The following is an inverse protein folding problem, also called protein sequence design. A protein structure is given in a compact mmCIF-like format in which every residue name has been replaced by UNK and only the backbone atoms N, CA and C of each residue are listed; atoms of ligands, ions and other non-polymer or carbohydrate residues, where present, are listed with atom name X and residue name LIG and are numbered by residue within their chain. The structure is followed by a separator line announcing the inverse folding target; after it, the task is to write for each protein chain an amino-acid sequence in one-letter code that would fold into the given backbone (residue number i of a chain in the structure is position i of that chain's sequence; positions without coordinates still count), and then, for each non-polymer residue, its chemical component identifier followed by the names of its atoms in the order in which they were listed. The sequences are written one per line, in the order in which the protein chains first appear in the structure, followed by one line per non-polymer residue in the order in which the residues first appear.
data_IF_610355161936
#
_entry.id   IF_610355161936
#
_cell.length_a   1.000
_cell.length_b   1.000
_cell.length_c   1.000
_cell.angle_alpha   90.00
_cell.angle_beta   90.00
_cell.angle_gamma   90.00
#
_symmetry.space_group_name_H-M   'P 1'
#
loop_
_entity.id
_entity.type
_entity.pdbx_description
1 polymer ?
#
# COMPACT_ATOMS: atom_id res chain seq x y z
N UNK A 1 -32.95 -18.79 -9.08
CA UNK A 1 -31.86 -17.44 -9.76
C UNK A 1 -30.99 -17.04 -8.83
N UNK A 2 -29.80 -16.97 -9.01
CA UNK A 2 -28.84 -17.69 -10.62
C UNK A 2 -28.21 -18.50 -9.43
N UNK A 3 -27.31 -19.55 -10.21
CA UNK A 3 -26.87 -20.41 -10.47
C UNK A 3 -25.13 -20.05 -10.20
N UNK A 4 -24.27 -20.37 -9.45
CA UNK A 4 -23.02 -20.68 -9.39
C UNK A 4 -22.56 -20.86 -11.05
N UNK A 5 -21.94 -19.87 -11.72
CA UNK A 5 -21.00 -20.07 -12.77
C UNK A 5 -19.83 -20.05 -12.73
N UNK A 6 -18.97 -21.17 -12.04
CA UNK A 6 -18.15 -21.39 -12.21
C UNK A 6 -17.32 -21.26 -13.98
N UNK A 7 -16.64 -20.40 -14.30
CA UNK A 7 -15.97 -20.27 -15.43
C UNK A 7 -14.45 -20.90 -15.57
N UNK A 8 -13.88 -22.02 -15.36
CA UNK A 8 -12.98 -22.26 -15.24
C UNK A 8 -11.84 -21.78 -16.41
N UNK A 9 -11.57 -21.02 -16.54
CA UNK A 9 -10.73 -20.67 -18.14
C UNK A 9 -9.71 -21.89 -18.48
N UNK A 10 -9.62 -22.12 -19.67
CA UNK A 10 -8.29 -23.27 -19.87
C UNK A 10 -6.92 -23.40 -19.60
N UNK A 11 -6.42 -22.46 -18.59
CA UNK A 11 -5.23 -22.38 -18.39
C UNK A 11 -5.09 -21.60 -16.83
N UNK A 12 -5.68 -22.31 -15.80
CA UNK A 12 -5.52 -22.50 -14.22
C UNK A 12 -5.75 -21.02 -13.67
N UNK A 13 -5.78 -19.83 -14.28
CA UNK A 13 -5.42 -18.26 -13.61
C UNK A 13 -6.72 -18.25 -13.18
N UNK A 14 -7.27 -18.18 -11.85
CA UNK A 14 -8.18 -17.29 -11.53
C UNK A 14 -8.22 -15.69 -11.34
N UNK A 15 -9.28 -15.85 -12.57
CA UNK A 15 -9.76 -14.10 -12.97
C UNK A 15 -10.34 -13.73 -11.89
N UNK A 16 -10.19 -12.77 -11.64
CA UNK A 16 -10.99 -11.94 -10.53
C UNK A 16 -12.02 -11.21 -11.36
N UNK A 17 -12.95 -11.62 -11.41
CA UNK A 17 -14.37 -10.95 -12.13
C UNK A 17 -14.57 -9.42 -11.47
N UNK A 18 -14.53 -8.44 -12.02
CA UNK A 18 -14.91 -7.10 -11.13
C UNK A 18 -16.36 -7.34 -11.59
N UNK A 19 -17.32 -7.69 -10.17
CA UNK A 19 -18.55 -7.80 -10.63
C UNK A 19 -19.81 -5.61 -10.18
N UNK A 20 -19.95 -5.43 -10.95
CA UNK A 20 -19.83 -3.61 -11.37
C UNK A 20 -21.25 -4.22 -9.99
N UNK A 21 -21.60 -3.03 -9.09
CA UNK A 21 -22.03 -2.98 -7.45
C UNK A 21 -21.51 -3.17 -6.25
N UNK A 22 -20.54 -4.57 -6.38
CA UNK A 22 -20.05 -4.71 -5.25
C UNK A 22 -19.27 -3.41 -4.68
N UNK A 23 -19.22 -3.40 -3.48
CA UNK A 23 -18.43 -2.15 -2.93
C UNK A 23 -17.52 -2.96 -2.34
N UNK A 24 -15.98 -2.41 -2.24
CA UNK A 24 -14.76 -3.57 -2.08
C UNK A 24 -14.55 -2.94 -1.46
N UNK A 25 -14.00 -3.20 0.67
CA UNK A 25 -13.51 -2.68 1.63
C UNK A 25 -11.65 -3.16 1.64
N UNK A 26 -11.19 -2.07 2.24
CA UNK A 26 -9.69 -2.65 2.28
C UNK A 26 -9.90 -3.12 3.91
N UNK A 27 -9.14 -4.42 3.78
CA UNK A 27 -8.70 -4.74 4.82
C UNK A 27 -7.85 -4.71 6.33
N UNK A 28 -7.24 -3.86 5.58
CA UNK A 28 -5.80 -2.85 6.38
C UNK A 28 -6.26 -1.64 7.03
N UNK A 29 -7.28 -1.11 6.62
CA UNK A 29 -8.00 0.35 7.31
C UNK A 29 -9.20 0.72 7.51
N UNK A 30 -10.07 1.74 8.04
CA UNK A 30 -10.93 1.74 8.04
C UNK A 30 -11.62 2.83 7.00
N UNK A 31 -10.48 3.16 6.21
CA UNK A 31 -10.84 4.33 5.22
C UNK A 31 -11.71 3.81 4.05
N UNK A 32 -12.60 4.51 3.60
CA UNK A 32 -13.16 4.61 2.36
C UNK A 32 -13.12 4.89 1.43
N UNK A 33 -13.37 4.39 -0.09
CA UNK A 33 -12.72 4.82 -1.43
C UNK A 33 -11.31 4.83 -1.94
N UNK A 34 -11.02 5.26 -2.90
CA UNK A 34 -9.13 5.05 -3.24
C UNK A 34 -9.08 3.76 -3.97
N UNK A 35 -7.73 3.83 -4.35
CA UNK A 35 -7.38 2.73 -5.31
C UNK A 35 -7.45 1.47 -4.56
N UNK A 36 -8.03 0.48 -4.89
CA UNK A 36 -7.87 -0.97 -4.28
C UNK A 36 -7.76 -2.02 -5.06
N UNK A 37 -6.83 -3.60 -4.72
CA UNK A 37 -6.50 -4.19 -5.70
C UNK A 37 -7.08 -5.52 -4.94
N UNK A 38 -7.12 -6.83 -5.87
CA UNK A 38 -7.38 -7.87 -4.26
C UNK A 38 -6.35 -8.29 -3.81
N UNK A 39 -5.87 -9.11 -3.17
CA UNK A 39 -4.98 -10.01 -2.63
C UNK A 39 -5.10 -11.44 -3.13
N UNK A 40 -4.03 -11.90 -2.73
CA UNK A 40 -3.77 -13.56 -3.16
C UNK A 40 -5.08 -14.83 -1.97
N UNK A 41 -5.83 -13.33 -0.96
CA UNK A 41 -6.46 -14.18 -0.30
C UNK A 41 -7.85 -13.97 -1.07
N UNK A 42 -9.03 -14.97 -1.42
CA UNK A 42 -10.05 -14.58 -2.13
C UNK A 42 -11.21 -13.81 -1.20
N UNK A 43 -11.65 -12.99 -2.17
CA UNK A 43 -12.30 -12.03 -1.59
C UNK A 43 -12.23 -10.88 -0.97
N UNK A 44 -10.99 -10.52 -0.56
CA UNK A 44 -9.94 -9.92 0.66
C UNK A 44 -9.33 -8.57 -0.22
N UNK A 45 -9.50 -7.35 -0.20
CA UNK A 45 -9.23 -6.28 -1.14
C UNK A 45 -8.31 -5.32 -0.22
N UNK A 46 -6.72 -4.61 -0.65
CA UNK A 46 -6.34 -3.80 -0.08
C UNK A 46 -5.73 -2.86 -1.03
N UNK A 47 -5.86 -1.43 -0.13
CA UNK A 47 -5.54 -0.21 -0.75
C UNK A 47 -3.95 -0.58 -1.40
N UNK A 48 -3.53 -0.08 -2.52
CA UNK A 48 -2.35 0.35 -3.16
C UNK A 48 -1.61 0.64 -1.98
N UNK A 49 -1.85 1.97 -1.68
CA UNK A 49 -0.77 2.73 -0.34
C UNK A 49 -0.73 1.58 1.04
N UNK A 50 -2.05 1.14 1.27
CA UNK A 50 -2.11 0.47 2.36
C UNK A 50 -0.54 -0.65 2.21
N UNK A 51 -1.26 -1.58 1.68
CA UNK A 51 -0.38 -2.74 0.87
C UNK A 51 1.57 -1.88 0.64
N UNK A 52 1.99 -0.92 0.40
CA UNK A 52 2.75 -0.27 -0.06
C UNK A 52 3.88 -0.12 1.24
N UNK A 53 2.70 -0.16 2.91
CA UNK A 53 3.53 0.34 3.74
C UNK A 53 3.46 -0.62 4.67
N UNK A 54 3.11 -1.75 4.36
CA UNK A 54 3.46 -3.37 5.05
C UNK A 54 5.11 -3.63 4.18
N UNK A 55 5.80 -4.23 4.94
CA UNK A 55 7.06 -4.35 4.22
C UNK A 55 7.15 -6.03 3.86
N UNK A 56 6.15 -6.59 4.17
CA UNK A 56 5.87 -8.17 4.16
C UNK A 56 4.54 -8.12 2.82
N UNK A 57 4.88 -7.17 2.48
CA UNK A 57 3.54 -7.28 1.01
C UNK A 57 3.82 -6.47 -0.45
N UNK A 58 4.07 -6.77 -1.26
CA UNK A 58 4.15 -6.44 -2.77
C UNK A 58 2.93 -7.31 -3.70
N UNK A 59 3.31 -6.88 -4.73
CA UNK A 59 2.70 -6.85 -5.80
C UNK A 59 3.08 -8.42 -6.62
N UNK A 60 2.37 -9.33 -7.18
CA UNK A 60 2.83 -10.31 -7.87
C UNK A 60 3.40 -9.80 -9.39
N UNK A 61 2.49 -8.85 -9.91
CA UNK A 61 2.76 -8.37 -11.28
C UNK A 61 2.90 -7.33 -11.30
N UNK A 62 4.39 -6.49 -11.29
CA UNK A 62 4.77 -5.53 -11.77
C UNK A 62 3.62 -4.51 -12.67
N UNK A 63 3.41 -5.21 -13.81
CA UNK A 63 2.87 -4.20 -14.98
C UNK A 63 1.07 -4.56 -13.70
N UNK A 64 0.80 -5.31 -13.58
CA UNK A 64 -1.02 -4.87 -13.51
C UNK A 64 -0.89 -4.62 -11.93
N UNK A 65 0.33 -5.05 -11.12
CA UNK A 65 -0.02 -4.32 -9.49
C UNK A 65 -1.33 -5.00 -9.13
N UNK A 66 -1.20 -6.38 -9.28
CA UNK A 66 -1.83 -7.47 -8.78
C UNK A 66 -1.55 -8.78 -8.77
N UNK A 67 -2.39 -9.43 -8.18
CA UNK A 67 -2.89 -9.90 -6.69
C UNK A 67 -1.57 -8.85 -5.80
N UNK A 68 -2.27 -8.13 -4.67
CA UNK A 68 -1.67 -7.91 -3.05
C UNK A 68 -1.18 -9.28 -2.66
N UNK A 69 0.03 -9.62 -2.02
CA UNK A 69 1.00 -10.48 -2.25
C UNK A 69 1.42 -10.91 -0.38
N UNK A 70 0.96 -11.42 0.36
CA UNK A 70 1.71 -11.40 1.84
C UNK A 70 0.94 -10.83 3.18
N UNK A 71 -0.18 -10.74 2.88
CA UNK A 71 -1.32 -10.21 3.50
C UNK A 71 -1.41 -11.13 5.46
N UNK A 72 -0.90 -12.20 4.58
CA UNK A 72 -0.92 -13.29 5.94
C UNK A 72 0.58 -13.22 6.86
N UNK A 73 1.30 -12.39 6.24
CA UNK A 73 2.57 -12.48 7.11
C UNK A 73 3.30 -10.97 7.24
N UNK A 74 2.08 -10.12 7.73
CA UNK A 74 2.09 -8.90 8.70
C UNK A 74 2.43 -8.97 10.31
N UNK A 75 3.04 -8.82 10.58
CA UNK A 75 3.12 -9.02 11.99
C UNK A 75 1.36 -8.80 12.98
N UNK A 76 1.05 -9.99 13.90
CA UNK A 76 -0.02 -9.86 14.61
C UNK A 76 -0.04 -8.30 14.87
N UNK A 77 1.04 -7.87 15.95
CA UNK A 77 1.67 -6.44 16.71
C UNK A 77 1.27 -5.39 15.75
N UNK A 78 1.37 -5.52 14.34
CA UNK A 78 0.71 -4.28 13.85
C UNK A 78 -1.26 -4.37 14.04
N UNK A 79 -2.16 -4.90 14.00
CA UNK A 79 -3.04 -5.45 14.02
C UNK A 79 -3.77 -4.92 15.50
N UNK A 80 -2.79 -4.84 16.30
CA UNK A 80 -3.57 -4.33 17.68
C UNK A 80 -2.85 -2.75 18.00
N UNK A 81 -2.29 -1.89 17.18
CA UNK A 81 -2.18 -0.48 17.57
C UNK A 81 -3.31 0.29 16.99
N UNK A 82 -3.35 1.20 17.65
CA UNK A 82 -4.27 2.64 18.27
C UNK A 82 -3.75 3.36 16.80
N UNK A 83 -4.71 3.26 15.96
CA UNK A 83 -4.25 4.73 14.85
C UNK A 83 -4.55 5.80 15.76
N UNK A 84 -3.49 6.74 15.36
CA UNK A 84 -3.35 7.87 16.51
C UNK A 84 -4.46 9.16 15.72
N UNK A 85 -4.44 9.10 14.38
CA UNK A 85 -5.43 10.10 13.51
C UNK A 85 -6.94 9.69 13.73
N UNK A 86 -7.59 8.71 13.33
CA UNK A 86 -8.78 7.72 13.41
C UNK A 86 -9.32 7.37 14.87
N UNK A 87 -8.18 7.28 15.52
CA UNK A 87 -8.29 6.57 17.05
C UNK A 87 -9.01 5.24 17.35
N UNK A 88 -8.78 4.21 16.21
CA UNK A 88 -9.20 2.85 16.16
C UNK A 88 -8.14 2.16 16.14
N UNK A 89 -8.72 0.51 16.40
CA UNK A 89 -7.73 -0.59 16.37
C UNK A 89 -8.32 -1.29 14.92
N UNK A 90 -8.37 -1.19 13.96
CA UNK A 90 -8.43 -1.57 12.89
C UNK A 90 -7.33 -2.41 11.63
N UNK A 91 -7.81 -3.00 11.15
CA UNK A 91 -6.73 -3.74 10.60
C UNK A 91 -4.91 -3.28 10.81
N UNK A 92 -4.00 -3.19 10.24
CA UNK A 92 -2.61 -3.00 10.12
C UNK A 92 -2.18 -1.42 9.73
N UNK A 93 -1.97 -0.99 11.01
CA UNK A 93 -0.81 0.32 11.53
C UNK A 93 0.77 0.12 10.65
N UNK A 94 1.02 1.38 10.07
CA UNK A 94 1.99 2.00 9.54
C UNK A 94 3.01 2.75 11.09
N UNK A 95 4.27 2.45 11.19
CA UNK A 95 4.66 3.20 12.53
C UNK A 95 5.46 4.46 11.44
N UNK A 96 5.39 5.22 12.56
CA UNK A 96 6.17 6.75 11.99
C UNK A 96 8.10 6.03 12.29
N UNK A 97 8.92 6.83 11.05
CA UNK A 97 10.07 6.19 10.60
C UNK A 97 11.18 6.46 11.99
N UNK A 98 10.67 7.36 12.87
CA UNK A 98 11.75 7.96 13.69
C UNK A 98 11.28 7.88 15.15
N UNK A 99 9.97 7.74 15.55
CA UNK A 99 9.24 7.09 16.58
C UNK A 99 8.69 6.11 16.68
N UNK A 100 7.54 5.36 18.02
CA UNK A 100 6.64 4.52 18.62
C UNK A 100 5.25 5.20 18.05
N UNK A 101 4.83 6.18 17.27
CA UNK A 101 3.20 6.81 16.80
C UNK A 101 2.84 5.77 15.39
N UNK A 102 1.97 5.00 15.73
CA UNK A 102 1.62 4.59 14.88
C UNK A 102 -0.45 5.01 14.38
N UNK A 103 -0.27 4.85 13.03
CA UNK A 103 -1.73 5.08 12.56
C UNK A 103 -1.13 4.41 11.14
N UNK A 104 -3.12 4.41 10.34
CA UNK A 104 -3.47 3.38 9.06
C UNK A 104 -2.46 4.37 7.98
N UNK A 105 -1.52 3.77 7.05
CA UNK A 105 -1.14 4.64 6.05
C UNK A 105 -2.01 5.60 5.17
N UNK A 106 -3.42 5.28 5.09
CA UNK A 106 -3.90 5.95 4.35
C UNK A 106 -4.79 6.68 5.17
N UNK A 107 -5.02 6.77 6.18
CA UNK A 107 -5.62 7.77 7.50
C UNK A 107 -3.88 9.29 7.67
N UNK A 108 -2.87 8.24 7.30
CA UNK A 108 -1.38 9.26 7.23
C UNK A 108 -1.57 10.21 6.03
N UNK A 109 -1.86 9.33 5.11
CA UNK A 109 -1.76 10.18 3.76
C UNK A 109 -3.02 11.22 3.76
N UNK A 110 -4.08 10.78 4.11
CA UNK A 110 -5.33 11.67 3.97
C UNK A 110 -5.04 13.01 5.22
N UNK A 111 -4.15 12.70 5.92
CA UNK A 111 -3.60 13.85 7.09
C UNK A 111 -2.76 14.62 6.38
N UNK A 112 -1.73 14.80 5.27
CA UNK A 112 -0.86 14.94 4.68
C UNK A 112 0.36 14.52 5.11
N UNK A 113 0.48 13.79 6.27
CA UNK A 113 1.43 13.21 6.63
C UNK A 113 2.57 12.94 5.74
N UNK A 114 3.93 13.52 5.73
CA UNK A 114 5.19 13.22 5.00
C UNK A 114 5.32 11.90 4.64
N UNK A 115 4.81 11.03 3.53
CA UNK A 115 5.25 9.73 3.04
C UNK A 115 6.61 9.66 1.64
N UNK A 116 7.64 8.78 2.39
CA UNK A 116 8.22 9.05 1.38
C UNK A 116 9.04 7.48 0.75
N UNK A 117 9.63 7.69 -0.37
CA UNK A 117 9.97 6.20 -0.91
C UNK A 117 11.64 6.50 -0.13
N UNK A 118 12.26 5.82 0.11
CA UNK A 118 13.68 5.47 0.11
C UNK A 118 14.48 4.50 -0.45
N UNK A 119 15.22 5.16 -1.25
CA UNK A 119 16.17 3.86 -2.03
C UNK A 119 17.66 3.59 -1.87
N UNK A 120 17.60 2.35 -1.25
CA UNK A 120 18.67 1.93 -0.43
C UNK A 120 19.82 0.82 -0.92
N UNK A 121 20.93 0.97 -1.72
CA UNK A 121 21.73 -0.22 -2.39
C UNK A 121 22.56 -0.56 -0.97
N UNK A 122 22.62 -2.23 -1.10
CA UNK A 122 23.24 -2.33 -0.41
C UNK A 122 24.01 -3.92 -1.13
N UNK A 123 25.53 -3.87 -0.85
CA UNK A 123 25.98 -4.82 -2.36
C UNK A 123 25.78 -5.09 -3.45
N UNK A 124 25.60 -4.04 -3.91
CA UNK A 124 25.33 -3.75 -5.68
C UNK A 124 23.30 -4.10 -5.48
N UNK A 125 22.71 -4.40 -4.40
CA UNK A 125 21.11 -4.88 -5.00
C UNK A 125 20.67 -3.31 -4.20
N UNK A 126 19.78 -3.17 -5.17
CA UNK A 126 18.76 -2.34 -4.71
C UNK A 126 17.43 -2.39 -3.51
N UNK A 127 17.39 -1.48 -3.23
CA UNK A 127 16.36 -2.19 -1.68
C UNK A 127 15.34 -0.83 -2.10
N UNK A 128 13.98 -1.20 -2.02
CA UNK A 128 12.92 -0.01 -1.88
C UNK A 128 12.21 0.14 -0.52
N UNK A 129 11.87 0.90 0.12
CA UNK A 129 11.25 1.22 1.26
C UNK A 129 10.29 2.59 1.27
N UNK A 130 8.88 2.31 1.63
CA UNK A 130 7.84 3.50 2.08
C UNK A 130 8.05 3.66 3.37
N UNK A 131 8.18 4.74 3.89
CA UNK A 131 8.64 5.21 5.04
C UNK A 131 7.45 6.59 5.20
N UNK A 132 6.84 6.53 6.68
CA UNK A 132 6.39 7.98 7.02
C UNK A 132 6.84 8.31 8.04
N UNK A 133 6.56 9.83 8.52
CA UNK A 133 6.49 10.57 9.18
C UNK A 133 5.59 11.00 10.04
N UNK A 134 5.58 11.21 11.55
CA UNK A 134 4.40 11.71 12.17
C UNK A 134 4.44 13.13 11.98
N UNK A 135 3.54 13.84 12.63
CA UNK A 135 3.53 15.51 12.44
C UNK A 135 4.82 16.14 13.83
N UNK A 136 4.68 15.02 14.53
CA UNK A 136 5.99 15.70 15.52
C UNK A 136 7.48 15.77 14.19
N UNK A 137 8.21 14.88 13.59
CA UNK A 137 9.04 14.87 12.88
C UNK A 137 8.88 15.35 11.89
N UNK A 138 7.84 15.49 11.10
CA UNK A 138 7.80 16.46 9.82
C UNK A 138 6.30 17.22 9.52
N UNK A 139 6.36 18.36 9.49
CA UNK A 139 4.98 19.10 9.25
C UNK A 139 4.55 18.63 8.03
N UNK A 140 3.20 17.86 8.48
CA UNK A 140 2.08 17.78 7.11
C UNK A 140 2.12 18.77 6.61
N UNK A 141 1.96 18.23 4.84
CA UNK A 141 1.53 19.05 3.88
C UNK A 141 -0.14 18.69 3.09
N UNK A 142 -1.09 19.63 3.08
CA UNK A 142 -1.66 18.76 1.91
C UNK A 142 -1.80 18.78 1.06
N UNK A 143 -1.07 19.24 0.23
CA UNK A 143 -0.58 18.92 -1.24
C UNK A 143 0.79 18.30 -1.10
N UNK A 144 0.85 17.22 -0.13
CA UNK A 144 2.33 15.96 -0.46
C UNK A 144 1.66 15.14 -0.96
N UNK A 145 2.08 14.83 -2.06
CA UNK A 145 1.97 13.20 -3.12
C UNK A 145 3.55 12.90 -2.10
N UNK A 146 3.13 11.36 -2.49
CA UNK A 146 4.75 10.48 -2.15
C UNK A 146 5.81 11.62 -2.87
N UNK A 147 6.81 11.92 -1.80
CA UNK A 147 8.19 12.52 -1.74
C UNK A 147 8.76 11.28 -1.92
N UNK A 148 10.42 11.83 -2.50
CA UNK A 148 11.47 11.22 -3.04
C UNK A 148 12.53 11.84 -2.52
N UNK A 149 13.33 10.85 -1.76
CA UNK A 149 14.61 10.93 -1.05
C UNK A 149 15.27 9.75 -1.70
N UNK A 150 16.36 10.47 -2.11
CA UNK A 150 17.39 9.05 -2.83
C UNK A 150 18.48 9.51 -2.04
N UNK A 151 19.25 8.48 -0.86
CA UNK A 151 20.44 8.77 -0.27
C UNK A 151 21.92 8.55 -1.19
N UNK A 152 20.98 8.36 -2.57
CA UNK A 152 22.26 8.30 -2.93
C UNK A 152 22.29 9.19 -4.71
N UNK A 153 22.79 9.77 -5.39
CA UNK A 153 22.96 10.24 -6.91
C UNK A 153 22.53 9.40 -8.01
N UNK A 154 22.24 7.84 -8.17
CA UNK A 154 22.30 7.13 -8.92
C UNK A 154 21.26 7.32 -9.97
N UNK A 155 21.40 6.92 -11.39
CA UNK A 155 20.59 7.14 -12.39
C UNK A 155 19.28 5.90 -12.58
N UNK A 156 19.84 5.10 -11.74
CA UNK A 156 19.19 2.97 -12.16
C UNK A 156 17.86 3.90 -11.12
N UNK A 157 17.95 4.50 -9.94
CA UNK A 157 16.92 4.74 -9.04
C UNK A 157 15.81 5.70 -10.00
N UNK A 158 16.18 6.34 -11.29
CA UNK A 158 14.91 7.22 -11.67
C UNK A 158 13.94 6.21 -12.44
N UNK A 159 14.47 4.71 -12.60
CA UNK A 159 13.45 4.41 -13.87
C UNK A 159 12.85 3.16 -12.98
N UNK A 160 13.75 2.77 -12.11
CA UNK A 160 12.34 2.21 -10.72
C UNK A 160 11.51 3.37 -10.48
N UNK A 161 11.81 4.54 -10.57
CA UNK A 161 11.32 5.90 -10.13
C UNK A 161 10.39 6.14 -11.16
N UNK A 162 10.08 6.17 -12.66
CA UNK A 162 9.55 6.25 -13.73
C UNK A 162 8.65 5.39 -13.52
N UNK A 163 8.87 4.20 -13.14
CA UNK A 163 7.62 2.94 -13.13
C UNK A 163 6.76 3.41 -12.32
N UNK A 164 7.40 3.75 -10.86
CA UNK A 164 6.58 3.60 -9.37
C UNK A 164 5.73 4.88 -9.33
N UNK A 165 6.22 5.92 -9.44
CA UNK A 165 5.89 7.64 -10.02
C UNK A 165 4.68 7.63 -10.49
N UNK A 166 4.18 6.58 -11.70
CA UNK A 166 3.50 6.88 -12.81
C UNK A 166 2.23 6.05 -11.99
N UNK A 167 3.01 4.85 -11.12
CA UNK A 167 1.88 3.97 -10.53
C UNK A 167 1.49 4.87 -9.24
N UNK A 168 2.18 5.40 -8.74
CA UNK A 168 2.20 5.78 -7.65
C UNK A 168 0.92 7.38 -7.48
N UNK A 169 1.39 7.86 -8.84
CA UNK A 169 0.63 9.54 -8.79
C UNK A 169 -0.96 8.44 -9.28
N UNK A 170 -0.68 7.21 -10.34
CA UNK A 170 -2.11 6.98 -10.68
C UNK A 170 -3.10 6.40 -9.19
N UNK A 171 -2.25 5.97 -8.22
CA UNK A 171 -3.09 5.07 -6.81
C UNK A 171 -3.31 6.20 -5.67
N UNK A 172 -3.04 7.77 -5.95
CA UNK A 172 -3.16 8.57 -5.21
C UNK A 172 -4.39 9.30 -5.49
N UNK A 173 -4.86 9.43 -6.79
CA UNK A 173 -5.82 10.26 -7.65
C UNK A 173 -6.89 9.66 -8.23
N UNK A 174 -7.49 8.22 -7.79
CA UNK A 174 -8.51 7.33 -8.02
C UNK A 174 -9.20 6.46 -6.82
#
# INVERSE_FOLDING_TARGET
MALDMFMISPHGSVKHVRKPGIKRDCCLCPVKGGALKPTDVETVWVHVTCAWFQPEMCFASDGKMEPAVGILSIPSSNFVKICVICKQIHGSCTQCCKCSTYYHAMCASRAGCRMELHCLEKNGRQNSKMVSYCSYHRAPNPDTGLSYTNSFRGLLCKEVLSKTRRKVVLALFH
#
